data_IF_624595958441
#
_entry.id   IF_624595958441
#
_cell.length_a   1.000
_cell.length_b   1.000
_cell.length_c   1.000
_cell.angle_alpha   90.00
_cell.angle_beta   90.00
_cell.angle_gamma   90.00
#
_symmetry.space_group_name_H-M   'P 1'
#
loop_
_entity.id
_entity.type
_entity.pdbx_description
1 polymer ?
#
# COMPACT_ATOMS: atom_id res chain seq x y z
N UNK A 1 -13.39 31.88 -39.43
CA UNK A 1 -12.22 31.37 -40.00
C UNK A 1 -10.97 30.55 -38.91
N UNK A 2 -11.16 29.69 -38.60
CA UNK A 2 -9.51 29.15 -37.70
C UNK A 2 -9.53 29.77 -36.42
N UNK A 3 -10.48 29.42 -35.37
CA UNK A 3 -9.29 29.64 -33.95
C UNK A 3 -9.00 27.50 -33.63
N UNK A 4 -7.88 27.67 -34.53
CA UNK A 4 -7.13 26.52 -33.59
C UNK A 4 -6.73 26.95 -32.76
N UNK A 5 -7.51 26.36 -31.38
CA UNK A 5 -7.19 26.01 -30.13
C UNK A 5 -6.99 24.33 -29.84
N UNK A 6 -5.10 24.40 -30.35
CA UNK A 6 -5.08 22.84 -30.00
C UNK A 6 -5.91 22.41 -29.15
N UNK A 7 -6.74 21.13 -29.20
CA UNK A 7 -7.62 20.29 -28.97
C UNK A 7 -6.68 19.85 -27.57
N UNK A 8 -6.36 19.97 -26.61
CA UNK A 8 -5.37 19.02 -25.63
C UNK A 8 -6.67 17.95 -25.56
N UNK A 9 -5.90 16.76 -25.51
CA UNK A 9 -6.99 15.40 -25.55
C UNK A 9 -8.11 15.56 -24.09
N UNK A 10 -8.90 15.65 -24.13
CA UNK A 10 -10.34 16.05 -23.46
C UNK A 10 -10.53 14.81 -22.67
N UNK A 11 -11.33 14.87 -21.41
CA UNK A 11 -11.90 13.95 -20.44
C UNK A 11 -12.62 13.37 -21.26
N UNK A 12 -13.56 13.75 -21.86
CA UNK A 12 -14.55 12.85 -22.98
C UNK A 12 -13.86 11.92 -23.37
N UNK A 13 -12.67 12.09 -24.20
CA UNK A 13 -12.09 11.00 -25.51
C UNK A 13 -11.11 9.94 -24.22
N UNK A 14 -11.01 10.23 -23.31
CA UNK A 14 -10.76 9.54 -21.65
C UNK A 14 -12.01 8.45 -21.44
N UNK A 15 -12.80 9.02 -21.42
CA UNK A 15 -14.66 8.75 -20.93
C UNK A 15 -14.93 7.65 -21.84
N UNK A 16 -14.55 8.01 -23.05
CA UNK A 16 -15.06 7.14 -24.37
C UNK A 16 -14.04 5.99 -24.34
N UNK A 17 -12.70 6.10 -24.65
CA UNK A 17 -11.88 4.89 -24.03
C UNK A 17 -12.15 3.70 -22.83
N UNK A 18 -11.85 4.76 -21.46
CA UNK A 18 -12.29 3.81 -20.24
C UNK A 18 -13.30 2.61 -20.80
N UNK A 19 -14.61 3.80 -21.11
CA UNK A 19 -15.77 3.16 -20.75
C UNK A 19 -17.24 2.28 -21.89
N UNK A 20 -16.37 2.79 -23.44
CA UNK A 20 -17.09 2.74 -24.47
C UNK A 20 -16.24 2.10 -25.47
N UNK A 21 -14.75 2.10 -26.40
CA UNK A 21 -14.02 1.83 -27.13
C UNK A 21 -12.38 2.09 -26.56
N UNK A 22 -12.17 0.92 -26.38
CA UNK A 22 -10.48 1.18 -26.13
C UNK A 22 -9.28 1.60 -27.27
N UNK A 23 -9.85 1.75 -28.04
CA UNK A 23 -9.21 2.09 -29.72
C UNK A 23 -9.69 3.23 -29.65
N UNK A 24 -10.04 4.15 -28.95
CA UNK A 24 -9.61 5.58 -28.90
C UNK A 24 -8.58 6.04 -28.19
N UNK A 25 -7.37 6.23 -28.57
CA UNK A 25 -6.14 6.84 -28.64
C UNK A 25 -6.18 8.15 -27.58
N UNK A 26 -5.79 8.27 -26.10
CA UNK A 26 -5.89 9.08 -25.45
C UNK A 26 -4.74 8.70 -24.88
N UNK A 27 -4.10 9.68 -23.90
CA UNK A 27 -3.34 9.70 -22.65
C UNK A 27 -3.80 9.11 -21.46
N UNK A 28 -3.36 8.04 -20.65
CA UNK A 28 -3.72 7.47 -19.56
C UNK A 28 -3.95 8.06 -18.66
N UNK A 29 -3.61 9.51 -18.49
CA UNK A 29 -3.71 10.60 -17.44
C UNK A 29 -5.35 11.19 -17.46
N UNK A 30 -5.75 10.66 -18.26
CA UNK A 30 -7.21 11.19 -18.80
C UNK A 30 -8.25 10.47 -18.66
N UNK A 31 -8.35 8.95 -18.38
CA UNK A 31 -9.16 7.96 -18.27
C UNK A 31 -9.30 7.33 -17.35
N UNK A 32 -10.17 7.09 -16.48
CA UNK A 32 -10.74 5.71 -15.08
C UNK A 32 -9.73 4.32 -15.88
N UNK A 33 -9.02 4.20 -14.76
CA UNK A 33 -8.19 3.01 -15.00
C UNK A 33 -7.79 1.63 -13.86
N UNK A 34 -8.04 0.60 -13.75
CA UNK A 34 -7.81 -0.08 -12.82
C UNK A 34 -6.73 0.02 -12.09
N UNK A 35 -6.26 0.11 -10.83
CA UNK A 35 -5.49 0.21 -10.10
C UNK A 35 -5.27 -1.01 -9.13
N UNK A 36 -3.63 -2.14 -9.79
CA UNK A 36 -3.12 -2.82 -8.68
C UNK A 36 -2.27 -2.95 -8.50
N UNK A 37 -1.91 -3.80 -7.58
CA UNK A 37 -0.61 -4.81 -7.83
C UNK A 37 -0.37 -5.81 -8.58
N UNK A 38 0.89 -5.38 -9.13
CA UNK A 38 1.50 -6.69 -10.16
C UNK A 38 3.19 -6.26 -10.02
N UNK A 39 3.64 -7.11 -9.40
CA UNK A 39 5.22 -6.81 -9.31
C UNK A 39 5.73 -7.19 -10.59
N UNK A 40 5.14 -8.01 -11.24
CA UNK A 40 6.03 -8.27 -12.66
C UNK A 40 5.85 -7.68 -13.67
N UNK A 41 4.45 -6.69 -13.51
CA UNK A 41 4.68 -5.25 -14.55
C UNK A 41 5.33 -4.20 -13.73
N UNK A 42 5.89 -3.77 -12.62
CA UNK A 42 6.34 -3.09 -11.83
C UNK A 42 5.14 -1.83 -11.24
N UNK A 43 3.80 -2.33 -11.12
CA UNK A 43 2.47 -1.32 -10.89
C UNK A 43 2.69 -2.11 -9.61
N UNK A 44 1.92 -0.28 -8.92
CA UNK A 44 1.29 -0.50 -7.92
C UNK A 44 0.88 0.43 -7.14
N UNK A 45 0.39 0.32 -6.18
CA UNK A 45 -1.22 1.31 -5.72
C UNK A 45 -0.09 2.35 -5.04
N UNK A 46 0.75 2.31 -4.61
CA UNK A 46 1.80 2.86 -3.44
C UNK A 46 2.45 3.89 -4.87
N UNK A 47 2.87 3.43 -5.92
CA UNK A 47 3.09 4.60 -7.30
C UNK A 47 2.71 5.23 -7.70
N UNK A 48 0.90 5.06 -7.96
CA UNK A 48 -0.06 6.26 -8.37
C UNK A 48 -0.44 6.98 -7.42
N UNK A 49 -0.52 6.81 -5.50
CA UNK A 49 -0.84 7.20 -4.63
C UNK A 49 0.87 8.67 -4.56
N UNK A 50 1.39 8.11 -4.33
CA UNK A 50 2.86 9.26 -4.42
C UNK A 50 2.76 10.21 -5.65
N UNK A 51 2.59 9.72 -6.69
CA UNK A 51 2.29 10.57 -7.93
C UNK A 51 1.16 11.69 -7.80
N UNK A 52 -0.11 11.14 -6.97
CA UNK A 52 -1.56 12.08 -7.25
C UNK A 52 -0.96 12.77 -5.71
N UNK A 53 -0.15 12.46 -4.99
CA UNK A 53 -0.10 13.58 -3.64
C UNK A 53 1.53 14.57 -4.04
N UNK A 54 1.80 13.83 -4.96
CA UNK A 54 3.03 15.19 -5.78
C UNK A 54 2.32 16.24 -6.28
N UNK A 55 1.07 16.16 -6.93
CA UNK A 55 0.24 16.66 -8.46
C UNK A 55 -0.68 17.59 -7.74
N UNK A 56 -1.11 17.53 -6.61
CA UNK A 56 -2.04 18.40 -6.17
C UNK A 56 -2.27 19.17 -5.44
N UNK A 57 -3.12 19.83 -5.39
CA UNK A 57 -3.59 21.20 -4.70
C UNK A 57 -3.65 21.28 -3.51
N UNK A 58 -4.59 20.04 -2.67
CA UNK A 58 -5.21 19.75 -1.74
C UNK A 58 -5.63 17.91 -1.65
N UNK A 59 -5.45 17.37 -0.52
CA UNK A 59 -6.01 15.77 -0.60
C UNK A 59 -6.79 15.48 0.39
N UNK A 60 -7.81 14.82 0.77
CA UNK A 60 -8.84 13.93 1.05
C UNK A 60 -8.62 12.23 1.39
N UNK A 61 -8.41 12.16 2.44
CA UNK A 61 -8.36 10.22 2.60
C UNK A 61 -9.19 10.26 3.65
N UNK A 62 -10.22 9.10 3.01
CA UNK A 62 -11.15 8.22 4.25
C UNK A 62 -11.09 6.70 4.39
N UNK A 63 -10.10 6.20 4.82
CA UNK A 63 -9.53 5.09 5.05
C UNK A 63 -9.30 3.86 6.31
N UNK A 64 -9.97 3.34 6.36
CA UNK A 64 -10.13 2.50 7.56
C UNK A 64 -8.87 2.06 8.24
N UNK A 65 -8.08 1.75 7.40
CA UNK A 65 -6.39 1.22 8.48
C UNK A 65 -5.68 1.61 8.04
N UNK A 66 -4.29 2.07 9.18
CA UNK A 66 -3.14 2.83 8.94
C UNK A 66 -2.54 2.03 9.37
N UNK A 67 -1.13 1.94 9.22
CA UNK A 67 0.22 1.46 9.68
C UNK A 67 1.21 2.30 9.46
N UNK A 68 2.46 2.26 10.50
CA UNK A 68 3.43 2.95 9.86
C UNK A 68 3.98 2.62 8.81
N UNK A 69 4.64 0.89 8.83
CA UNK A 69 4.41 0.47 7.07
C UNK A 69 4.27 1.42 6.12
N UNK A 70 3.30 1.37 6.15
CA UNK A 70 1.92 2.61 5.24
C UNK A 70 2.37 3.42 4.77
N UNK A 71 2.52 4.50 5.57
CA UNK A 71 2.91 5.61 5.42
C UNK A 71 4.11 6.12 5.18
N UNK A 72 5.42 5.20 5.90
CA UNK A 72 6.60 5.18 5.53
C UNK A 72 7.06 5.80 4.39
N UNK A 73 6.93 5.30 3.23
CA UNK A 73 7.20 5.34 1.87
C UNK A 73 6.60 6.71 1.14
N UNK A 74 5.56 6.88 1.89
CA UNK A 74 5.27 8.65 1.71
C UNK A 74 5.85 9.41 2.34
N UNK A 75 6.46 9.02 3.96
CA UNK A 75 7.40 10.64 4.86
C UNK A 75 7.59 11.52 3.55
N UNK A 76 8.39 11.27 3.28
CA UNK A 76 9.33 12.43 2.26
C UNK A 76 8.23 13.19 1.49
N UNK A 77 7.49 12.73 0.63
CA UNK A 77 5.84 13.02 0.32
C UNK A 77 5.68 14.63 0.87
N UNK A 78 4.66 13.49 1.98
CA UNK A 78 3.91 14.75 3.25
C UNK A 78 4.84 15.58 3.79
N UNK A 79 6.37 15.24 4.21
CA UNK A 79 7.04 16.79 4.12
C UNK A 79 7.53 17.62 3.06
N UNK A 80 7.40 17.08 2.30
CA UNK A 80 7.50 18.05 0.72
C UNK A 80 6.27 18.85 0.66
N UNK A 81 5.00 18.27 1.08
CA UNK A 81 3.38 19.09 0.78
C UNK A 81 3.52 19.72 1.84
N UNK A 82 3.97 19.26 3.19
CA UNK A 82 4.07 20.67 4.86
C UNK A 82 4.92 21.65 4.03
N UNK A 83 5.84 21.50 3.55
CA UNK A 83 6.72 22.57 3.08
C UNK A 83 6.52 23.08 2.33
N UNK A 84 4.91 22.74 1.40
CA UNK A 84 4.67 23.88 0.17
C UNK A 84 3.38 23.92 0.94
N UNK A 85 3.34 24.03 2.22
CA UNK A 85 1.37 24.15 2.21
C UNK A 85 0.56 23.66 1.62
N UNK A 86 0.70 22.74 1.40
CA UNK A 86 -0.48 21.76 0.50
C UNK A 86 -1.22 21.39 1.99
N UNK A 87 -2.37 21.79 1.76
CA UNK A 87 -3.92 21.15 3.18
C UNK A 87 -3.61 19.75 2.64
N UNK A 88 -3.96 18.55 3.33
CA UNK A 88 -4.21 17.67 3.60
C UNK A 88 -5.63 17.38 4.91
N UNK A 89 -6.43 16.59 4.27
CA UNK A 89 -7.11 15.41 5.62
C UNK A 89 -7.35 14.42 5.09
N UNK A 90 -7.06 13.48 6.73
CA UNK A 90 -6.91 11.84 7.10
C UNK A 90 -8.25 11.87 7.81
N UNK A 91 -9.32 10.81 7.38
CA UNK A 91 -10.20 10.15 8.37
C UNK A 91 -9.91 8.91 8.45
N UNK A 92 -9.60 8.40 9.47
CA UNK A 92 -9.82 6.73 10.18
C UNK A 92 -10.45 6.27 10.92
N UNK A 93 -10.65 5.29 11.52
CA UNK A 93 -11.38 4.64 12.73
C UNK A 93 -10.98 3.92 13.68
N UNK A 94 -11.27 3.61 14.68
CA UNK A 94 -11.23 2.94 15.79
C UNK A 94 -11.49 1.18 15.63
N UNK A 95 -12.12 1.23 14.44
CA UNK A 95 -12.67 -0.51 13.79
C UNK A 95 -11.79 -1.17 14.19
N UNK A 96 -11.82 -2.37 14.85
CA UNK A 96 -10.73 -3.27 15.16
C UNK A 96 -9.69 -3.37 15.81
N UNK A 97 -9.20 -1.82 16.33
CA UNK A 97 -8.20 -1.73 16.44
C UNK A 97 -7.17 -1.74 15.99
N UNK A 98 -7.30 -1.54 14.47
CA UNK A 98 -6.44 -2.17 13.78
C UNK A 98 -5.10 -0.64 13.55
N UNK A 99 -5.32 0.71 12.96
CA UNK A 99 -4.65 1.33 12.58
C UNK A 99 -3.61 1.47 13.91
N UNK A 100 -2.34 1.88 13.19
CA UNK A 100 -1.26 1.65 14.42
C UNK A 100 -0.87 3.38 15.30
N UNK A 101 -1.39 3.32 16.60
CA UNK A 101 -1.18 4.75 17.16
C UNK A 101 -0.15 5.18 16.64
N UNK A 102 0.97 4.75 16.72
CA UNK A 102 2.39 5.72 16.30
C UNK A 102 2.16 5.99 14.43
N UNK A 103 1.66 5.44 14.17
CA UNK A 103 1.51 6.16 12.51
C UNK A 103 -0.02 7.39 12.37
N UNK A 104 -0.50 7.05 13.12
CA UNK A 104 -1.43 8.03 13.49
C UNK A 104 -1.06 9.38 14.08
N UNK A 105 0.00 8.95 15.42
CA UNK A 105 0.91 10.40 15.95
C UNK A 105 1.67 10.65 15.08
N UNK A 106 2.67 10.23 13.83
CA UNK A 106 2.97 10.20 12.74
C UNK A 106 2.54 11.55 11.97
N UNK A 107 1.27 11.16 10.93
CA UNK A 107 0.62 12.06 10.05
C UNK A 107 0.47 13.06 11.24
N UNK A 108 -0.41 12.97 12.51
CA UNK A 108 -0.79 14.05 13.01
C UNK A 108 0.54 15.45 13.42
N UNK A 109 2.02 14.75 13.41
CA UNK A 109 2.65 15.62 13.36
C UNK A 109 3.38 16.53 12.77
N UNK A 110 2.53 16.58 11.27
CA UNK A 110 2.72 17.43 10.56
C UNK A 110 1.89 18.55 10.46
N UNK A 111 2.40 19.82 10.15
CA UNK A 111 1.46 21.34 10.22
C UNK A 111 0.28 21.16 9.08
N UNK A 112 0.22 20.70 8.04
CA UNK A 112 -0.42 20.60 6.95
C UNK A 112 -1.51 19.86 6.46
N UNK A 113 -1.36 18.45 7.67
CA UNK A 113 -2.38 17.60 8.33
C UNK A 113 -3.51 17.80 9.40
N UNK A 114 -4.20 17.36 8.58
CA UNK A 114 -5.75 17.74 9.95
C UNK A 114 -6.31 16.13 9.93
N UNK A 115 -5.77 15.23 11.01
CA UNK A 115 -5.98 14.14 11.06
C UNK A 115 -7.22 13.32 12.20
N UNK A 116 -8.24 12.54 11.70
CA UNK A 116 -9.54 12.60 12.06
C UNK A 116 -9.89 11.51 12.63
N UNK A 117 -10.38 10.83 14.18
CA UNK A 117 -10.80 8.96 13.98
C UNK A 117 -12.18 9.33 14.40
N UNK A 118 -12.76 8.40 12.87
CA UNK A 118 -14.33 7.76 14.00
C UNK A 118 -14.68 7.25 14.58
N UNK A 119 -14.62 7.24 15.71
CA UNK A 119 -15.32 6.64 16.81
C UNK A 119 -16.71 6.40 16.98
N UNK A 120 -17.06 5.04 16.56
CA UNK A 120 -18.31 4.44 16.94
C UNK A 120 -18.70 3.36 17.13
N UNK A 121 -19.87 2.88 17.87
CA UNK A 121 -19.87 1.62 18.21
C UNK A 121 -20.52 0.95 17.49
N UNK A 122 -20.90 1.35 16.42
CA UNK A 122 -21.60 0.55 15.34
C UNK A 122 -20.46 0.20 14.14
N UNK A 123 -20.64 -1.33 13.57
CA UNK A 123 -19.64 -1.45 12.46
C UNK A 123 -20.06 -0.70 11.54
N UNK A 124 -19.02 -0.04 10.43
CA UNK A 124 -19.32 0.44 9.18
C UNK A 124 -18.57 1.61 8.73
N UNK A 125 -17.23 2.14 9.16
CA UNK A 125 -16.36 2.47 8.77
C UNK A 125 -15.75 1.91 8.16
N UNK A 126 -15.74 1.57 6.66
CA UNK A 126 -14.41 0.14 6.21
C UNK A 126 -14.69 1.00 5.03
N UNK A 127 -14.43 2.37 5.00
CA UNK A 127 -14.11 3.26 3.01
C UNK A 127 -12.28 2.92 3.29
N UNK A 128 -12.19 2.87 1.92
CA UNK A 128 -10.81 2.94 1.49
C UNK A 128 -10.58 3.99 0.32
N UNK A 129 -11.09 5.45 0.27
CA UNK A 129 -10.92 6.84 -0.38
C UNK A 129 -9.99 7.55 -0.08
N UNK A 130 -9.45 7.45 -1.50
CA UNK A 130 -7.97 8.55 -1.99
C UNK A 130 -8.72 9.59 -2.74
N UNK A 131 -8.53 10.93 -2.59
CA UNK A 131 -9.56 12.14 -3.26
C UNK A 131 -8.31 13.34 -3.42
N UNK A 132 -7.80 13.47 -4.59
CA UNK A 132 -6.68 14.73 -4.63
C UNK A 132 -7.33 15.70 -5.56
N UNK A 133 -6.95 17.00 -5.18
CA UNK A 133 -8.01 18.05 -5.95
C UNK A 133 -6.84 19.33 -6.34
N UNK A 134 -6.94 19.31 -8.11
CA UNK A 134 -5.88 20.11 -8.32
C UNK A 134 -6.58 21.00 -9.33
N UNK A 135 -6.65 22.20 -9.04
CA UNK A 135 -7.34 22.79 -10.08
C UNK A 135 -8.58 22.41 -10.05
N UNK A 136 -9.55 22.52 -11.79
CA UNK A 136 -10.80 22.35 -11.81
C UNK A 136 -11.00 20.53 -12.19
N UNK A 137 -10.11 19.95 -11.42
CA UNK A 137 -10.15 18.09 -11.74
C UNK A 137 -10.27 17.68 -10.31
N UNK A 138 -10.56 16.53 -9.90
CA UNK A 138 -10.81 15.33 -8.81
C UNK A 138 -9.96 14.40 -9.09
N UNK A 139 -9.35 13.53 -9.26
CA UNK A 139 -8.35 12.63 -9.08
C UNK A 139 -8.59 11.95 -7.70
N UNK A 140 -9.52 10.97 -8.15
CA UNK A 140 -9.64 9.66 -7.14
C UNK A 140 -9.38 8.04 -6.82
N UNK A 141 -9.22 7.70 -5.87
CA UNK A 141 -8.65 5.97 -5.97
C UNK A 141 -10.03 5.68 -4.86
N UNK A 142 -10.52 4.73 -5.56
CA UNK A 142 -11.41 3.90 -4.59
C UNK A 142 -11.83 2.37 -4.59
N UNK A 143 -11.48 1.67 -3.68
CA UNK A 143 -11.42 0.07 -3.57
C UNK A 143 -10.78 -0.43 -2.19
N UNK A 144 -10.21 -1.24 -2.31
CA UNK A 144 -9.94 -2.36 -1.73
C UNK A 144 -8.64 -2.02 -0.73
N UNK A 145 -7.63 -0.83 -1.12
CA UNK A 145 -6.07 -0.70 -0.60
C UNK A 145 -6.15 -0.30 0.88
N UNK A 146 -6.37 -0.49 1.78
CA UNK A 146 -5.86 0.16 2.99
C UNK A 146 -4.32 0.95 2.97
N UNK A 147 -3.76 2.14 3.58
CA UNK A 147 -2.71 2.72 4.33
C UNK A 147 -1.89 1.87 4.49
N UNK A 148 -1.63 0.13 4.28
CA UNK A 148 -0.64 -0.76 4.80
C UNK A 148 -0.02 -1.14 3.51
N UNK A 149 1.16 -1.70 4.04
CA UNK A 149 2.73 -2.13 3.10
C UNK A 149 2.32 -2.78 2.19
N UNK A 150 1.37 -4.07 2.70
CA UNK A 150 0.82 -5.10 1.53
C UNK A 150 -0.03 -4.48 0.71
N UNK A 151 -1.17 -4.05 1.35
CA UNK A 151 -2.01 -3.22 0.57
C UNK A 151 -1.31 -2.34 -0.40
N UNK A 152 -0.53 -1.69 -0.42
CA UNK A 152 0.18 -0.72 -1.05
C UNK A 152 0.84 -1.38 -2.53
N UNK A 153 1.57 -2.60 -2.23
CA UNK A 153 2.54 -3.30 -2.92
C UNK A 153 2.36 -4.52 -2.95
N UNK A 154 1.78 -5.42 -3.02
CA UNK A 154 1.74 -7.02 -2.68
C UNK A 154 0.13 -7.44 -2.91
N UNK A 155 -0.20 -6.79 -1.92
CA UNK A 155 -1.87 -7.97 -2.01
C UNK A 155 -2.40 -7.82 -3.41
N UNK A 156 -3.07 -8.62 -3.80
CA UNK A 156 -3.97 -8.31 -4.64
C UNK A 156 -5.60 -7.89 -4.44
N UNK A 157 -5.46 -6.38 -5.27
CA UNK A 157 -5.97 -5.36 -4.84
C UNK A 157 -6.53 -4.96 -6.16
N UNK A 158 -8.50 -4.30 -5.79
CA UNK A 158 -8.61 -3.78 -7.30
C UNK A 158 -9.09 -2.20 -6.62
N UNK A 159 -8.57 -1.27 -7.22
CA UNK A 159 -8.82 -0.11 -6.74
C UNK A 159 -9.49 0.45 -8.59
N UNK A 160 -10.57 1.38 -8.26
CA UNK A 160 -10.87 2.45 -9.60
C UNK A 160 -10.00 3.55 -9.36
N UNK A 161 -8.94 3.98 -10.28
CA UNK A 161 -8.70 5.65 -10.33
C UNK A 161 -9.37 6.29 -11.34
N UNK A 162 -9.99 7.48 -11.06
CA UNK A 162 -10.64 7.59 -11.52
C UNK A 162 -10.24 9.25 -11.66
N UNK A 163 -10.86 10.31 -12.68
CA UNK A 163 -10.55 11.52 -13.20
C UNK A 163 -12.18 12.44 -13.19
N UNK A 164 -11.96 13.14 -12.73
CA UNK A 164 -13.83 14.40 -12.76
C UNK A 164 -13.54 15.52 -12.50
N UNK A 165 -13.88 15.88 -13.58
CA UNK A 165 -14.25 17.48 -12.87
C UNK A 165 -14.74 18.27 -12.13
N UNK A 166 -14.50 19.17 -10.99
CA UNK A 166 -14.81 19.53 -9.79
C UNK A 166 -16.70 19.31 -9.43
N UNK A 167 -17.24 19.94 -10.79
CA UNK A 167 -18.24 20.00 -11.39
C UNK A 167 -19.12 19.00 -11.55
N UNK A 168 -18.14 17.86 -11.93
CA UNK A 168 -18.76 16.01 -12.52
C UNK A 168 -19.25 15.33 -10.91
N UNK A 169 -20.61 14.90 -11.35
CA UNK A 169 -21.61 14.47 -10.29
C UNK A 169 -20.95 13.48 -9.31
N UNK A 170 -19.82 12.91 -10.02
CA UNK A 170 -19.05 11.55 -9.17
C UNK A 170 -18.25 12.35 -7.85
N UNK A 171 -17.44 13.32 -8.34
CA UNK A 171 -16.81 14.19 -7.12
C UNK A 171 -17.43 14.91 -6.49
N UNK A 172 -18.70 15.58 -6.66
CA UNK A 172 -19.88 16.23 -5.72
C UNK A 172 -20.53 15.02 -4.61
N UNK A 173 -20.53 14.01 -5.50
CA UNK A 173 -21.25 13.19 -4.25
C UNK A 173 -19.87 11.98 -3.40
N UNK A 174 -18.79 11.98 -4.05
CA UNK A 174 -17.42 11.52 -2.82
C UNK A 174 -17.12 12.77 -2.00
N UNK A 175 -17.18 13.87 -2.24
CA UNK A 175 -16.98 14.67 -1.41
C UNK A 175 -17.82 15.17 -0.61
N UNK A 176 -18.70 15.33 -0.66
CA UNK A 176 -20.33 14.81 0.11
C UNK A 176 -20.31 13.87 0.76
N UNK A 177 -19.84 12.76 0.71
CA UNK A 177 -19.47 11.49 1.49
C UNK A 177 -18.77 11.70 2.26
N UNK A 178 -17.09 12.20 1.57
CA UNK A 178 -16.52 12.70 2.79
C UNK A 178 -16.49 13.87 3.68
N UNK A 179 -17.17 14.61 3.33
CA UNK A 179 -17.78 16.23 4.41
C UNK A 179 -19.00 15.59 5.65
N UNK A 180 -19.94 14.54 5.09
CA UNK A 180 -20.81 13.71 5.87
C UNK A 180 -19.93 13.28 7.22
N UNK A 181 -18.91 12.32 6.77
CA UNK A 181 -18.03 11.72 7.65
C UNK A 181 -17.04 12.54 8.14
N UNK A 182 -16.43 13.42 7.91
CA UNK A 182 -15.88 14.29 8.79
C UNK A 182 -16.25 14.94 9.36
N UNK A 183 -17.37 15.52 9.33
CA UNK A 183 -18.31 16.77 10.19
C UNK A 183 -19.30 16.02 11.33
N UNK A 184 -19.20 14.84 10.94
CA UNK A 184 -20.11 13.51 11.94
C UNK A 184 -19.54 13.77 13.64
N UNK A 185 -20.46 13.82 14.54
CA UNK A 185 -20.44 13.69 15.73
C UNK A 185 -18.88 12.91 16.23
N UNK A 186 -19.34 11.80 15.35
CA UNK A 186 -18.46 10.56 15.54
C UNK A 186 -16.75 10.55 14.94
N UNK A 187 -16.65 12.08 14.23
CA UNK A 187 -15.31 12.25 13.98
C UNK A 187 -14.72 12.76 14.90
N UNK A 188 -14.04 12.89 15.85
CA UNK A 188 -12.78 13.14 16.59
C UNK A 188 -11.68 13.52 16.26
N UNK A 189 -11.15 14.72 16.62
CA UNK A 189 -9.69 14.71 16.23
C UNK A 189 -8.85 14.07 16.80
N UNK A 190 -7.37 13.59 16.25
CA UNK A 190 -6.73 12.67 16.84
C UNK A 190 -5.87 12.37 18.19
N UNK A 191 -5.65 14.43 18.36
CA UNK A 191 -5.07 14.25 19.65
C UNK A 191 -6.00 14.65 20.56
N UNK A 192 -7.39 14.38 20.50
CA UNK A 192 -8.12 14.12 21.52
C UNK A 192 -8.40 12.47 21.66
N UNK A 193 -8.46 11.87 20.96
CA UNK A 193 -8.35 10.36 21.58
C UNK A 193 -7.41 9.23 21.58
N UNK A 194 -6.02 9.50 20.72
CA UNK A 194 -4.81 9.27 20.68
C UNK A 194 -4.47 8.41 22.18
N UNK A 195 -4.08 9.06 22.59
CA UNK A 195 -3.41 8.22 24.17
C UNK A 195 -4.85 6.83 24.92
N UNK A 196 -6.19 7.44 24.22
CA UNK A 196 -7.00 6.38 24.59
C UNK A 196 -6.64 5.08 23.93
N UNK A 197 -6.77 5.57 22.83
CA UNK A 197 -6.82 4.56 21.51
C UNK A 197 -5.36 3.85 21.90
N UNK A 198 -4.71 4.47 22.22
CA UNK A 198 -3.07 3.71 22.28
C UNK A 198 -3.17 2.50 23.68
N UNK A 199 -3.87 2.76 24.57
CA UNK A 199 -4.27 2.13 25.59
C UNK A 199 -5.41 0.90 25.00
N UNK A 200 -6.19 0.92 24.44
CA UNK A 200 -7.18 -0.14 23.99
C UNK A 200 -6.16 -1.09 22.62
N UNK A 201 -5.47 -0.17 22.20
CA UNK A 201 -4.95 -0.92 20.74
C UNK A 201 -3.58 -2.15 21.50
N UNK A 202 -3.20 -1.66 22.55
CA UNK A 202 -2.38 -2.06 23.47
C UNK A 202 -2.94 -3.53 24.11
N UNK A 203 -3.58 -3.44 24.27
CA UNK A 203 -4.80 -4.30 25.48
C UNK A 203 -5.37 -5.51 24.24
N UNK A 204 -5.97 -4.97 22.89
CA UNK A 204 -6.31 -6.12 21.62
C UNK A 204 -4.85 -6.71 21.08
N UNK A 205 -3.77 -6.01 20.84
CA UNK A 205 -2.55 -6.52 20.64
C UNK A 205 -2.40 -7.86 21.84
N UNK A 206 -2.09 -7.69 22.94
CA UNK A 206 -1.94 -8.80 24.39
C UNK A 206 -2.80 -9.87 23.68
N UNK A 207 -3.65 -9.05 23.63
CA UNK A 207 -5.22 -10.51 23.71
C UNK A 207 -4.68 -10.94 22.41
N UNK A 208 -4.10 -10.63 21.23
CA UNK A 208 -4.03 -11.68 20.04
C UNK A 208 -2.66 -12.53 20.16
N UNK A 209 -1.80 -11.73 21.01
CA UNK A 209 -0.70 -12.82 21.53
C UNK A 209 -0.83 -13.53 22.35
N UNK A 210 -1.97 -13.39 23.25
CA UNK A 210 -2.43 -14.76 24.15
C UNK A 210 -2.58 -15.85 23.32
N UNK A 211 -3.75 -15.40 22.63
CA UNK A 211 -4.73 -16.74 21.75
C UNK A 211 -3.95 -17.14 20.73
N UNK A 212 -2.91 -16.50 19.83
CA UNK A 212 -1.82 -17.26 18.95
C UNK A 212 -0.97 -18.27 19.82
N UNK A 213 -0.62 -17.92 20.97
CA UNK A 213 0.28 -18.60 22.03
C UNK A 213 -0.68 -20.15 22.37
N UNK A 214 -2.16 -19.36 22.48
CA UNK A 214 -2.73 -21.08 23.10
C UNK A 214 -2.92 -22.06 22.07
N UNK A 215 -2.80 -21.78 20.50
CA UNK A 215 -3.33 -22.41 19.24
C UNK A 215 -1.71 -22.05 18.24
N UNK A 216 -0.51 -22.74 19.15
CA UNK A 216 0.35 -22.77 18.13
C UNK A 216 0.48 -23.44 17.21
N UNK A 217 0.46 -22.97 16.00
CA UNK A 217 0.46 -23.82 14.75
C UNK A 217 1.57 -24.58 14.70
N UNK A 218 1.68 -25.34 14.73
CA UNK A 218 2.25 -26.89 14.61
C UNK A 218 3.59 -26.62 13.89
N UNK A 219 4.96 -26.23 13.62
CA UNK A 219 6.00 -26.02 13.21
C UNK A 219 5.81 -27.42 12.04
N UNK A 220 4.96 -28.08 11.79
CA UNK A 220 4.45 -29.40 10.96
C UNK A 220 4.07 -28.74 9.74
N UNK A 221 3.08 -27.64 10.10
CA UNK A 221 2.08 -27.18 9.25
C UNK A 221 2.92 -26.09 7.89
N UNK A 222 4.27 -25.89 8.19
CA UNK A 222 5.14 -24.95 7.26
C UNK A 222 6.13 -25.83 6.89
N UNK A 223 5.89 -26.00 5.62
CA UNK A 223 6.59 -27.03 5.04
C UNK A 223 7.26 -25.61 4.14
N UNK A 224 8.27 -25.10 5.15
CA UNK A 224 9.08 -24.14 3.85
C UNK A 224 9.81 -24.68 2.34
N UNK A 225 8.75 -24.40 1.36
CA UNK A 225 9.86 -24.50 -0.47
C UNK A 225 10.05 -23.24 -0.22
N UNK A 226 11.11 -23.79 -1.34
CA UNK A 226 12.03 -23.07 -2.70
C UNK A 226 10.85 -22.29 -3.31
N UNK A 227 11.35 -20.94 -3.28
CA UNK A 227 11.36 -20.09 -4.84
C UNK A 227 11.90 -20.29 -5.69
N UNK A 228 11.42 -19.94 -7.38
CA UNK A 228 11.83 -20.55 -8.41
C UNK A 228 13.44 -20.60 -8.35
N UNK A 229 14.19 -19.17 -7.87
CA UNK A 229 15.82 -18.95 -7.65
C UNK A 229 16.19 -19.74 -7.05
N UNK A 230 15.77 -20.48 -5.94
CA UNK A 230 16.46 -20.71 -4.82
C UNK A 230 16.36 -22.50 -5.68
N UNK A 231 15.49 -22.81 -6.44
CA UNK A 231 15.02 -23.89 -6.94
C UNK A 231 16.22 -24.72 -8.03
N UNK A 232 16.17 -23.58 -8.78
CA UNK A 232 17.60 -23.41 -9.57
C UNK A 232 19.27 -23.37 -9.32
N UNK A 233 19.25 -22.90 -7.92
CA UNK A 233 20.61 -22.69 -7.27
C UNK A 233 20.84 -23.95 -6.63
N UNK A 234 19.43 -24.60 -5.99
CA UNK A 234 19.79 -26.05 -5.33
C UNK A 234 20.15 -26.79 -6.64
N UNK A 235 19.30 -27.03 -7.97
CA UNK A 235 19.39 -27.77 -8.65
C UNK A 235 21.26 -27.80 -9.60
N UNK A 236 21.58 -26.08 -9.65
CA UNK A 236 23.37 -26.35 -9.93
C UNK A 236 24.12 -26.48 -9.07
N UNK A 237 23.63 -26.82 -7.85
CA UNK A 237 24.27 -27.27 -6.65
C UNK A 237 24.79 -28.96 -6.18
N UNK A 238 23.32 -29.11 -6.42
CA UNK A 238 23.86 -30.49 -7.18
C UNK A 238 24.23 -31.46 -8.05
N UNK A 239 24.10 -30.72 -9.04
CA UNK A 239 24.83 -30.46 -10.39
C UNK A 239 26.48 -30.76 -9.63
N UNK A 240 26.93 -29.46 -9.50
CA UNK A 240 28.28 -29.20 -8.68
C UNK A 240 29.63 -30.42 -7.95
N UNK A 241 28.14 -30.76 -7.21
CA UNK A 241 29.10 -31.79 -6.35
C UNK A 241 29.27 -32.99 -6.56
N UNK A 242 28.01 -33.53 -7.44
CA UNK A 242 28.49 -34.63 -8.26
C UNK A 242 29.05 -34.76 -9.70
N UNK A 243 29.23 -33.75 -10.30
CA UNK A 243 30.29 -33.48 -10.90
C UNK A 243 32.09 -33.28 -9.93
N UNK A 244 31.97 -33.61 -8.90
CA UNK A 244 33.14 -33.81 -7.77
C UNK A 244 33.45 -32.17 -7.15
N UNK A 245 32.66 -31.35 -7.38
CA UNK A 245 33.25 -29.75 -6.94
C UNK A 245 33.20 -29.90 -5.49
N UNK A 246 34.37 -29.26 -5.09
CA UNK A 246 34.38 -28.96 -3.55
C UNK A 246 34.14 -27.67 -3.26
N UNK A 247 33.48 -27.04 -3.86
CA UNK A 247 33.47 -25.76 -3.51
C UNK A 247 32.66 -24.53 -5.06
N UNK A 248 31.66 -23.57 -4.04
CA UNK A 248 30.67 -23.17 -4.75
C UNK A 248 30.25 -21.70 -4.51
N UNK A 249 29.90 -20.23 -5.03
CA UNK A 249 29.77 -19.01 -4.65
C UNK A 249 28.10 -18.78 -5.24
N UNK A 250 27.55 -18.29 -4.35
CA UNK A 250 26.27 -17.56 -5.16
C UNK A 250 26.22 -15.97 -4.50
N UNK A 251 26.09 -16.05 -5.72
CA UNK A 251 26.50 -14.40 -6.25
C UNK A 251 24.80 -13.90 -5.79
N UNK A 252 24.34 -12.99 -5.30
CA UNK A 252 22.86 -12.76 -5.60
C UNK A 252 22.18 -11.24 -5.08
N UNK A 253 21.45 -10.66 -5.39
CA UNK A 253 21.02 -9.52 -5.24
C UNK A 253 20.75 -9.26 -3.41
N UNK A 254 20.54 -8.15 -3.02
CA UNK A 254 19.84 -7.83 -1.27
C UNK A 254 18.60 -8.60 -1.62
N UNK A 255 17.99 -8.76 -0.49
CA UNK A 255 16.41 -9.53 -0.36
C UNK A 255 15.78 -10.60 -0.84
N UNK A 256 16.85 -11.25 -2.06
CA UNK A 256 16.37 -12.02 -2.81
C UNK A 256 16.42 -13.75 -2.17
N UNK A 257 17.01 -13.29 -0.56
CA UNK A 257 16.61 -14.90 0.43
C UNK A 257 17.88 -15.82 0.21
N UNK A 258 18.98 -15.07 0.21
CA UNK A 258 20.01 -16.19 0.34
C UNK A 258 20.01 -16.87 1.42
N UNK A 259 19.47 -16.39 2.35
CA UNK A 259 20.17 -17.58 3.81
C UNK A 259 18.63 -18.82 3.23
N UNK A 260 17.45 -18.05 2.90
CA UNK A 260 16.87 -19.65 2.57
C UNK A 260 17.63 -20.29 1.39
N UNK A 261 18.25 -19.83 0.91
CA UNK A 261 18.95 -20.51 -0.40
C UNK A 261 19.61 -21.57 -0.24
N UNK A 262 20.33 -20.75 0.84
CA UNK A 262 21.55 -22.30 1.71
C UNK A 262 20.70 -22.92 2.55
N UNK A 263 19.87 -22.97 3.02
CA UNK A 263 19.23 -23.72 4.18
C UNK A 263 18.49 -24.77 2.91
N UNK A 264 18.05 -24.52 2.24
CA UNK A 264 17.08 -25.35 0.95
C UNK A 264 18.81 -26.06 0.31
N UNK A 265 19.95 -25.44 -0.11
CA UNK A 265 20.51 -26.42 -0.27
C UNK A 265 21.53 -27.08 0.69
N UNK A 266 21.20 -27.03 1.44
CA UNK A 266 21.78 -28.19 2.67
C UNK A 266 20.17 -29.32 2.68
N UNK A 267 19.49 -29.07 2.95
CA UNK A 267 18.15 -29.48 2.88
C UNK A 267 18.54 -30.79 1.76
N UNK A 268 19.42 -30.58 0.18
CA UNK A 268 18.60 -31.09 -0.61
C UNK A 268 19.77 -32.35 -0.80
N UNK A 269 20.98 -31.58 -0.28
CA UNK A 269 22.69 -32.34 -0.15
C UNK A 269 22.96 -33.66 0.86
N UNK A 270 21.84 -33.17 1.72
CA UNK A 270 22.00 -34.55 2.74
C UNK A 270 23.30 -34.58 3.62
N UNK A 271 24.49 -33.48 3.71
CA UNK A 271 25.73 -33.91 4.08
C UNK A 271 25.74 -34.45 5.23
N UNK A 272 26.85 -35.45 5.55
CA UNK A 272 27.55 -36.36 6.42
C UNK A 272 27.64 -35.67 7.61
N UNK A 273 27.18 -35.15 8.96
CA UNK A 273 27.92 -34.81 9.99
C UNK A 273 29.36 -34.20 9.75
N UNK A 274 29.90 -32.61 9.46
CA UNK A 274 30.77 -32.33 9.45
C UNK A 274 31.09 -31.45 8.20
N UNK A 275 30.33 -31.73 7.26
CA UNK A 275 30.42 -30.93 5.98
C UNK A 275 29.66 -29.62 5.87
N UNK A 276 29.89 -28.07 6.30
CA UNK A 276 28.74 -27.19 6.54
C UNK A 276 29.54 -26.68 4.88
N UNK A 277 28.45 -26.32 4.06
CA UNK A 277 28.26 -24.81 3.27
C UNK A 277 28.50 -23.76 4.14
N UNK A 278 29.97 -23.26 3.71
CA UNK A 278 30.12 -21.58 4.07
C UNK A 278 30.03 -20.49 3.18
N UNK A 279 29.17 -19.87 3.61
CA UNK A 279 28.82 -19.09 2.66
C UNK A 279 29.65 -17.53 3.27
N UNK A 280 30.65 -17.19 2.51
CA UNK A 280 31.23 -16.06 2.60
C UNK A 280 30.07 -14.72 2.41
N UNK A 281 30.22 -13.71 3.55
CA UNK A 281 29.20 -12.85 3.00
C UNK A 281 29.90 -11.57 2.53
N UNK A 282 29.89 -11.06 1.21
CA UNK A 282 30.62 -10.22 0.44
C UNK A 282 29.57 -8.46 1.12
#
# INVERSE_FOLDING_TARGET
>A
MNTNQSESPTIDAGLRHAFLNKEVSVNREFYPSLLTNNFKKGKKVLTTLEKQLKECDSFEFSVAFITMSGIEPLLMTFKELERKNIPGRILTTDYLTFSEPDALAKLASLKNLEVRMYVAEEDGFHTKGYIFHKDHEVRIIVGSSNMTMNALTRSQEWNAGLLSLKEGAFAQEISSQFERLWHSNHSKNIEDVIDTYRQKYKLVQDQKRVAASRYPISPSEYVLSPNQMQVEFTKELIRLRDAGEDRALLISATGTGKTYASAFGLRELKPKKGNLLKFARA
#
